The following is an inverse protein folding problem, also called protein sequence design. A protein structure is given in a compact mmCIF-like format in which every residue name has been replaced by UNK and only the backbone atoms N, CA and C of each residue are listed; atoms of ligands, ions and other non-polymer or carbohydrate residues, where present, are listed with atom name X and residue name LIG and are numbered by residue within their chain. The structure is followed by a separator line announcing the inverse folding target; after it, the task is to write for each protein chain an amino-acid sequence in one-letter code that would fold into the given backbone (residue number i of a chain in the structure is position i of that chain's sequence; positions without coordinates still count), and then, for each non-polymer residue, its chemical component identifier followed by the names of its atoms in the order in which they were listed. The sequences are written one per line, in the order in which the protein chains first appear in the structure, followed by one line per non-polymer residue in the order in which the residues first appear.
data_IF_319807639622
#
_entry.id   IF_319807639622
#
_cell.length_a   1.000
_cell.length_b   1.000
_cell.length_c   1.000
_cell.angle_alpha   90.00
_cell.angle_beta   90.00
_cell.angle_gamma   90.00
#
_symmetry.space_group_name_H-M   'P 1'
#
loop_
_entity.id
_entity.type
_entity.pdbx_description
1 polymer ?
#
# COMPACT_ATOMS: atom_id res chain seq x y z
N UNK A 1 -18.28 9.35 -28.73
CA UNK A 1 -19.20 8.23 -27.83
C UNK A 1 -18.83 8.64 -26.61
N UNK A 2 -19.34 8.10 -25.82
CA UNK A 2 -19.46 8.48 -24.44
C UNK A 2 -18.76 6.76 -23.73
N UNK A 3 -17.68 7.04 -23.04
CA UNK A 3 -16.97 5.51 -22.16
C UNK A 3 -17.91 4.54 -21.43
N UNK A 4 -18.48 3.55 -21.86
CA UNK A 4 -19.14 2.78 -21.03
C UNK A 4 -18.19 2.51 -20.24
N UNK A 5 -18.51 2.64 -18.31
CA UNK A 5 -18.12 2.68 -17.71
C UNK A 5 -17.16 1.08 -17.05
N UNK A 6 -17.80 -0.42 -17.68
CA UNK A 6 -17.75 -1.17 -17.90
C UNK A 6 -16.29 -1.47 -18.81
N UNK A 7 -15.81 -0.57 -19.30
CA UNK A 7 -14.46 -0.42 -20.52
C UNK A 7 -13.17 0.54 -18.87
N UNK A 8 -13.51 1.16 -18.13
CA UNK A 8 -12.59 1.81 -17.28
C UNK A 8 -11.58 0.38 -16.32
N UNK A 9 -10.18 0.03 -17.28
CA UNK A 9 -9.50 -0.30 -16.80
C UNK A 9 -8.72 -0.03 -15.37
N UNK A 10 -8.31 1.50 -15.65
CA UNK A 10 -7.93 2.14 -14.54
C UNK A 10 -7.97 3.63 -14.40
N UNK A 11 -7.85 3.82 -12.90
CA UNK A 11 -8.79 4.61 -12.38
C UNK A 11 -7.90 5.56 -11.22
N UNK A 12 -7.68 6.63 -11.34
CA UNK A 12 -7.21 7.54 -10.56
C UNK A 12 -8.19 8.14 -9.20
N UNK A 13 -8.17 8.08 -8.11
CA UNK A 13 -9.10 8.59 -6.96
C UNK A 13 -8.48 9.52 -6.11
N UNK A 14 -9.22 11.16 -6.01
CA UNK A 14 -8.58 12.04 -4.80
C UNK A 14 -9.82 12.65 -4.93
N UNK A 15 -11.20 12.01 -4.15
CA UNK A 15 -12.23 12.27 -3.54
C UNK A 15 -12.42 13.31 -2.42
N UNK A 16 -11.98 13.37 -1.98
CA UNK A 16 -12.15 14.18 -0.52
C UNK A 16 -11.66 15.52 -1.08
N UNK A 17 -11.88 16.93 -0.80
CA UNK A 17 -11.73 17.85 -0.79
C UNK A 17 -10.39 18.72 0.41
N UNK A 18 -10.41 18.18 1.21
CA UNK A 18 -10.35 18.36 2.62
C UNK A 18 -9.17 16.89 2.99
N UNK A 19 -8.87 16.85 4.58
CA UNK A 19 -7.74 15.84 5.15
C UNK A 19 -8.96 15.12 5.63
N UNK A 20 -10.45 15.24 5.72
CA UNK A 20 -11.27 14.04 6.00
C UNK A 20 -11.90 12.98 5.50
N UNK A 21 -12.11 11.75 5.88
CA UNK A 21 -13.18 11.48 5.05
C UNK A 21 -14.81 11.72 5.06
N UNK A 22 -15.31 12.49 6.45
CA UNK A 22 -16.46 12.94 7.02
C UNK A 22 -16.92 13.55 6.22
N UNK A 23 -16.90 13.02 4.97
CA UNK A 23 -18.37 13.26 3.65
C UNK A 23 -18.92 12.23 3.23
N UNK A 24 -20.10 11.76 4.22
CA UNK A 24 -20.80 10.59 3.58
C UNK A 24 -21.29 10.62 2.34
N UNK A 25 -21.60 11.75 1.60
CA UNK A 25 -22.13 11.39 -0.11
C UNK A 25 -20.79 10.62 -0.81
N UNK A 26 -19.61 11.67 -0.68
CA UNK A 26 -18.33 10.96 -1.24
C UNK A 26 -18.28 9.44 -0.93
N UNK A 27 -18.12 9.05 0.21
CA UNK A 27 -18.17 7.89 1.10
C UNK A 27 -19.21 6.99 0.04
N UNK A 28 -20.58 7.00 0.00
CA UNK A 28 -21.21 6.41 -0.83
C UNK A 28 -21.04 6.06 -2.71
N UNK A 29 -20.68 7.94 -2.85
CA UNK A 29 -20.43 8.03 -4.34
C UNK A 29 -19.21 6.25 -4.55
N UNK A 30 -18.29 6.62 -3.83
CA UNK A 30 -17.00 5.71 -4.11
C UNK A 30 -17.71 4.29 -4.27
N UNK A 31 -18.42 3.84 -3.12
CA UNK A 31 -18.64 2.68 -2.93
C UNK A 31 -19.56 2.15 -4.11
N UNK A 32 -20.50 2.83 -4.49
CA UNK A 32 -21.07 2.56 -5.38
C UNK A 32 -20.32 2.77 -7.51
N UNK A 33 -19.54 3.40 -7.30
CA UNK A 33 -18.21 4.00 -8.18
C UNK A 33 -17.97 2.04 -8.24
N UNK A 34 -17.08 1.65 -6.94
CA UNK A 34 -16.66 0.62 -6.99
C UNK A 34 -17.23 -0.71 -7.21
N UNK A 35 -18.73 -0.58 -6.98
CA UNK A 35 -19.48 -1.81 -7.34
C UNK A 35 -19.43 -1.53 -8.27
N UNK A 36 -19.41 -0.61 -9.94
CA UNK A 36 -19.68 -0.63 -10.80
C UNK A 36 -18.98 -1.15 -11.60
N UNK A 37 -17.46 -0.76 -10.83
CA UNK A 37 -16.21 -0.72 -11.78
C UNK A 37 -15.68 -2.32 -11.20
N UNK A 38 -16.27 -2.82 -10.37
CA UNK A 38 -15.67 -4.16 -9.60
C UNK A 38 -15.00 -5.52 -10.57
N UNK A 39 -15.82 -5.02 -11.84
CA UNK A 39 -15.57 -6.61 -13.27
C UNK A 39 -14.78 -5.98 -13.75
N UNK A 40 -14.40 -4.45 -13.84
CA UNK A 40 -13.75 -3.82 -15.25
C UNK A 40 -12.30 -3.31 -14.90
N UNK A 41 -11.96 -3.19 -13.16
CA UNK A 41 -11.32 -1.62 -13.00
C UNK A 41 -10.25 -2.97 -12.20
N UNK A 42 -8.80 -2.89 -13.26
CA UNK A 42 -7.26 -3.42 -12.64
C UNK A 42 -6.34 -2.68 -12.08
N UNK A 43 -6.14 -1.43 -12.33
CA UNK A 43 -5.89 -0.57 -11.56
C UNK A 43 -6.22 0.66 -10.96
N UNK A 44 -5.91 0.72 -9.26
CA UNK A 44 -6.41 1.63 -8.81
C UNK A 44 -5.53 2.54 -7.99
N UNK A 45 -5.87 3.95 -7.92
CA UNK A 45 -4.56 4.78 -6.91
C UNK A 45 -5.44 5.46 -6.47
N UNK A 46 -5.58 5.51 -5.20
CA UNK A 46 -6.36 6.85 -4.11
C UNK A 46 -5.34 7.22 -3.86
N UNK A 47 -5.88 8.57 -3.38
CA UNK A 47 -5.42 9.87 -3.09
C UNK A 47 -6.49 9.69 -1.61
N UNK A 48 -6.43 9.51 -0.63
CA UNK A 48 -7.86 9.13 0.49
C UNK A 48 -6.96 9.57 1.84
N UNK A 49 -7.47 10.26 2.65
CA UNK A 49 -6.68 10.37 3.95
C UNK A 49 -7.50 9.78 5.26
N UNK A 50 -7.30 8.19 5.16
CA UNK A 50 -8.10 7.30 5.77
C UNK A 50 -7.54 7.21 7.37
N UNK A 51 -6.65 7.47 7.45
CA UNK A 51 -6.00 8.02 8.80
C UNK A 51 -6.59 9.19 9.60
N UNK A 52 -7.63 9.85 8.98
CA UNK A 52 -8.26 11.30 9.51
C UNK A 52 -9.39 10.72 10.36
N UNK A 53 -10.00 9.30 10.28
CA UNK A 53 -10.92 9.61 10.94
C UNK A 53 -10.70 7.84 11.57
N UNK A 54 -10.84 7.45 13.06
CA UNK A 54 -10.25 6.23 13.40
C UNK A 54 -11.36 5.16 13.51
N UNK A 55 -11.42 3.61 13.46
CA UNK A 55 -12.59 3.09 13.69
C UNK A 55 -13.44 3.46 14.81
N UNK A 56 -13.46 3.67 16.28
CA UNK A 56 -13.46 4.21 17.70
C UNK A 56 -14.15 5.37 17.03
N UNK A 57 -14.03 6.37 16.37
CA UNK A 57 -14.55 7.31 16.09
C UNK A 57 -15.92 7.14 15.14
N UNK A 58 -15.70 6.26 14.05
CA UNK A 58 -16.51 5.79 13.04
C UNK A 58 -17.90 4.96 13.70
N UNK A 59 -18.32 4.72 15.19
CA UNK A 59 -18.88 3.96 15.40
C UNK A 59 -20.90 4.44 14.93
N UNK A 60 -20.96 5.81 14.62
CA UNK A 60 -21.55 6.95 14.72
C UNK A 60 -21.90 6.70 13.46
N UNK A 61 -20.82 7.21 12.38
CA UNK A 61 -21.01 7.47 11.16
C UNK A 61 -20.67 6.31 10.60
N UNK A 62 -20.06 5.22 10.63
CA UNK A 62 -20.55 4.21 9.27
C UNK A 62 -19.77 4.37 8.34
N UNK A 63 -18.93 4.78 8.60
CA UNK A 63 -18.15 5.50 6.79
C UNK A 63 -17.41 4.14 6.43
N UNK A 64 -16.86 3.83 7.28
CA UNK A 64 -15.53 2.44 7.08
C UNK A 64 -16.18 1.22 6.67
N UNK A 65 -17.13 0.95 7.26
CA UNK A 65 -17.92 -0.28 6.67
C UNK A 65 -18.47 -0.04 5.22
N UNK A 66 -18.97 0.82 4.69
CA UNK A 66 -19.55 1.75 3.71
C UNK A 66 -18.49 1.72 2.47
N UNK A 67 -16.98 1.89 3.01
CA UNK A 67 -15.51 2.33 1.97
C UNK A 67 -15.83 0.99 2.07
N UNK A 68 -15.64 -0.21 2.61
CA UNK A 68 -14.80 -1.56 3.20
C UNK A 68 -15.72 -2.12 1.70
N UNK A 69 -17.22 -2.34 2.25
CA UNK A 69 -17.93 -2.74 1.51
C UNK A 69 -17.96 -2.44 -0.15
N UNK A 70 -17.56 -1.37 -0.59
CA UNK A 70 -16.89 -0.66 -1.83
C UNK A 70 -15.82 -1.63 -2.06
N UNK A 71 -14.58 -1.32 -1.38
CA UNK A 71 -13.49 -1.61 -2.26
C UNK A 71 -13.56 -3.21 -2.07
N UNK A 72 -14.27 -4.20 -1.45
CA UNK A 72 -14.21 -5.76 -1.68
C UNK A 72 -15.15 -6.03 -2.92
N UNK A 73 -15.37 -5.13 -3.73
CA UNK A 73 -16.27 -5.40 -5.17
C UNK A 73 -15.18 -5.52 -6.40
N UNK A 74 -14.00 -5.24 -6.11
CA UNK A 74 -12.95 -4.61 -6.43
C UNK A 74 -11.76 -6.09 -6.94
N UNK A 75 -12.57 -7.52 -6.96
CA UNK A 75 -12.02 -8.80 -6.93
C UNK A 75 -11.27 -9.37 -8.63
N UNK A 76 -11.30 -8.07 -9.54
CA UNK A 76 -10.41 -7.95 -10.76
C UNK A 76 -9.15 -6.95 -10.19
N UNK A 77 -8.97 -6.41 -9.62
CA UNK A 77 -7.76 -5.20 -9.08
C UNK A 77 -6.10 -6.01 -9.55
N UNK A 78 -5.41 -5.71 -10.19
CA UNK A 78 -4.39 -6.42 -10.59
C UNK A 78 -3.35 -5.40 -9.81
N UNK A 79 -3.67 -4.15 -9.69
CA UNK A 79 -2.91 -3.02 -9.26
C UNK A 79 -3.17 -2.26 -8.22
N UNK A 80 -2.91 -1.61 -7.34
CA UNK A 80 -3.35 -0.92 -6.42
C UNK A 80 -2.20 -0.01 -5.56
N UNK A 81 -2.36 1.12 -5.51
CA UNK A 81 -1.56 1.85 -4.65
C UNK A 81 -2.71 2.88 -3.77
N UNK A 82 -2.03 3.31 -2.10
CA UNK A 82 -2.78 3.46 -1.32
C UNK A 82 -1.90 4.78 -0.97
N UNK A 83 -1.76 6.30 -1.57
CA UNK A 83 -0.81 7.05 -1.42
C UNK A 83 -0.69 8.05 -0.14
N UNK A 84 -1.89 8.15 0.71
CA UNK A 84 -1.91 9.03 1.97
C UNK A 84 -2.07 7.80 2.99
N UNK A 85 -2.18 6.43 2.82
CA UNK A 85 -2.63 5.35 3.78
C UNK A 85 -2.49 4.22 3.68
N UNK A 86 -2.27 3.74 4.53
CA UNK A 86 -2.13 2.01 4.69
C UNK A 86 -3.81 0.92 4.18
N UNK A 87 -4.12 2.03 3.72
CA UNK A 87 -5.96 0.94 3.40
C UNK A 87 -6.47 0.84 4.65
N UNK A 88 -6.06 1.05 5.63
CA UNK A 88 -6.74 0.89 7.11
C UNK A 88 -7.94 1.17 6.98
N UNK A 89 -8.81 -0.34 7.06
CA UNK A 89 -10.66 0.04 6.49
C UNK A 89 -11.22 -0.24 8.09
N UNK A 90 -10.00 -1.47 8.71
CA UNK A 90 -11.40 -1.68 10.25
C UNK A 90 -12.04 -0.65 10.78
N UNK A 91 -13.07 -1.69 11.03
CA UNK A 91 -14.70 -0.50 11.81
C UNK A 91 -15.22 -1.29 12.73
N UNK A 92 -15.17 -0.47 14.06
CA UNK A 92 -16.35 -1.27 15.02
C UNK A 92 -17.48 -2.10 14.52
N UNK A 93 -17.87 -3.19 14.55
CA UNK A 93 -19.23 -3.71 14.40
C UNK A 93 -19.57 -4.23 16.12
N UNK A 94 -20.60 -3.51 16.57
CA UNK A 94 -20.67 -3.50 17.89
C UNK A 94 -21.66 -4.53 18.19
N UNK A 95 -21.88 -5.58 17.29
CA UNK A 95 -22.54 -7.19 17.15
C UNK A 95 -21.42 -7.97 17.39
N UNK A 96 -20.49 -7.73 17.30
CA UNK A 96 -19.32 -8.95 17.28
C UNK A 96 -18.65 -8.72 18.74
N UNK A 97 -17.83 -9.53 19.35
CA UNK A 97 -17.43 -9.34 20.39
C UNK A 97 -15.80 -8.15 20.23
N UNK A 98 -15.71 -7.39 21.47
CA UNK A 98 -13.91 -6.69 21.58
C UNK A 98 -13.32 -7.81 21.16
N UNK A 99 -13.28 -9.35 21.72
CA UNK A 99 -11.80 -10.19 21.03
C UNK A 99 -11.92 -10.96 19.77
N UNK A 100 -13.08 -11.04 19.47
CA UNK A 100 -13.42 -11.62 17.89
C UNK A 100 -13.63 -9.98 16.68
N UNK A 101 -13.09 -9.24 17.25
CA UNK A 101 -13.04 -8.00 16.55
C UNK A 101 -11.59 -7.74 16.42
N UNK A 102 -10.29 -7.72 16.98
CA UNK A 102 -9.13 -8.03 17.56
C UNK A 102 -8.58 -9.13 16.25
N UNK A 103 -9.72 -10.19 16.32
CA UNK A 103 -8.98 -11.10 15.41
C UNK A 103 -9.58 -11.56 14.22
N UNK A 104 -11.25 -10.98 13.72
CA UNK A 104 -11.85 -11.16 12.77
C UNK A 104 -12.15 -10.27 11.46
N UNK A 105 -12.13 -8.55 12.32
CA UNK A 105 -11.90 -7.36 11.36
C UNK A 105 -10.81 -7.55 10.69
N UNK A 106 -10.26 -8.49 10.46
CA UNK A 106 -8.94 -8.92 9.17
C UNK A 106 -8.71 -7.08 9.07
N UNK A 107 -7.68 -6.35 9.11
CA UNK A 107 -7.51 -5.19 8.29
C UNK A 107 -6.88 -4.98 7.14
N UNK A 108 -6.31 -5.96 6.78
CA UNK A 108 -5.48 -7.16 5.31
C UNK A 108 -6.58 -7.11 4.17
N UNK A 109 -7.80 -5.80 4.01
CA UNK A 109 -8.74 -6.27 3.30
C UNK A 109 -8.22 -6.26 1.79
N UNK A 110 -6.98 -6.31 1.41
CA UNK A 110 -6.50 -6.83 0.06
C UNK A 110 -6.30 -7.84 -0.22
N UNK A 111 -6.10 -8.44 0.87
CA UNK A 111 -5.82 -10.20 0.56
C UNK A 111 -7.40 -10.68 0.03
N UNK A 112 -8.80 -9.91 0.02
CA UNK A 112 -9.39 -10.07 -1.04
C UNK A 112 -9.55 -9.90 -2.03
N UNK A 113 -8.66 -9.42 -2.76
CA UNK A 113 -8.15 -9.50 -3.96
C UNK A 113 -7.37 -10.23 -4.95
N UNK A 114 -7.90 -11.58 -5.33
CA UNK A 114 -7.32 -12.78 -5.91
C UNK A 114 -6.23 -12.86 -7.64
N UNK A 115 -6.68 -11.32 -7.55
CA UNK A 115 -5.65 -11.07 -8.93
C UNK A 115 -4.51 -9.82 -8.43
N UNK A 116 -4.48 -9.56 -7.50
CA UNK A 116 -3.49 -8.68 -7.15
C UNK A 116 -2.00 -9.07 -7.44
N UNK A 117 -1.32 -8.04 -7.83
CA UNK A 117 0.10 -8.18 -8.40
C UNK A 117 1.07 -7.19 -7.65
N UNK A 118 0.44 -6.27 -7.69
CA UNK A 118 1.60 -4.99 -7.14
C UNK A 118 0.62 -3.97 -6.14
N UNK A 119 1.34 -4.01 -4.70
CA UNK A 119 0.74 -3.43 -3.83
C UNK A 119 1.52 -2.32 -3.58
N UNK A 120 0.70 -1.34 -3.13
CA UNK A 120 1.63 0.04 -2.43
C UNK A 120 0.96 0.32 -1.71
N UNK A 121 1.55 0.79 -0.11
CA UNK A 121 0.85 0.98 0.49
C UNK A 121 1.41 2.49 1.23
N UNK A 122 1.02 3.35 2.18
CA UNK A 122 1.76 4.54 2.83
C UNK A 122 1.73 3.93 4.29
N UNK A 123 2.87 4.21 5.08
CA UNK A 123 2.76 4.36 6.37
C UNK A 123 2.28 2.66 7.45
N UNK A 124 2.56 1.61 5.72
CA UNK A 124 2.13 0.33 6.51
C UNK A 124 2.91 0.07 7.93
N UNK A 125 2.38 -0.79 9.26
CA UNK A 125 3.15 -1.51 10.23
C UNK A 125 3.91 -2.37 9.57
N UNK A 126 4.97 -2.90 9.60
CA UNK A 126 5.93 -4.22 9.04
C UNK A 126 6.13 -5.46 10.43
N UNK A 127 5.09 -6.15 10.17
CA UNK A 127 4.97 -7.00 11.63
C UNK A 127 4.66 -8.10 11.32
N UNK A 128 4.00 -9.63 11.91
CA UNK A 128 4.38 -10.96 11.69
C UNK A 128 2.53 -10.95 10.97
N UNK A 129 2.10 -10.30 11.20
CA UNK A 129 0.61 -10.57 10.70
C UNK A 129 0.29 -9.67 9.36
N UNK A 130 1.04 -8.90 9.20
CA UNK A 130 1.48 -8.05 7.08
C UNK A 130 1.94 -9.16 6.97
N UNK A 131 3.15 -9.54 7.54
CA UNK A 131 3.95 -11.22 6.42
C UNK A 131 2.89 -11.86 6.45
N UNK A 132 2.32 -12.15 7.16
CA UNK A 132 1.19 -13.62 6.81
C UNK A 132 0.23 -13.21 5.88
N UNK A 133 -0.21 -11.93 6.00
CA UNK A 133 -1.80 -11.21 4.80
C UNK A 133 -0.22 -11.90 3.46
N UNK A 134 0.80 -11.09 3.13
CA UNK A 134 1.35 -11.08 2.00
C UNK A 134 1.46 -12.84 1.10
N UNK A 135 1.65 -13.52 2.44
CA UNK A 135 1.99 -14.96 2.35
C UNK A 135 1.10 -15.70 1.79
N UNK A 136 -0.59 -14.98 1.55
CA UNK A 136 -1.72 -15.62 1.82
C UNK A 136 -1.82 -15.09 0.06
N UNK A 137 -1.03 -13.67 -0.20
CA UNK A 137 -0.99 -13.58 -1.62
C UNK A 137 -0.27 -14.11 -2.56
N UNK A 138 -1.06 -15.24 -3.88
CA UNK A 138 -0.28 -15.77 -4.47
C UNK A 138 0.19 -15.42 -5.78
N UNK A 139 -0.49 -14.59 -5.89
CA UNK A 139 -0.03 -13.88 -7.36
C UNK A 139 0.97 -12.31 -6.65
N UNK A 140 1.30 -12.02 -5.80
CA UNK A 140 1.55 -10.70 -5.29
C UNK A 140 3.29 -10.94 -5.89
N UNK A 141 3.68 -9.95 -6.91
CA UNK A 141 5.25 -9.99 -7.34
C UNK A 141 5.76 -8.39 -6.78
N UNK A 142 4.87 -7.74 -6.24
CA UNK A 142 5.75 -6.17 -5.85
C UNK A 142 4.77 -5.90 -5.11
N UNK A 143 5.60 -5.01 -3.88
CA UNK A 143 5.12 -4.25 -2.17
C UNK A 143 6.67 -3.42 -2.73
N UNK A 144 5.21 -2.27 -2.19
CA UNK A 144 5.51 -0.69 -2.12
C UNK A 144 5.59 -0.60 -1.12
N UNK A 145 6.25 0.13 0.19
CA UNK A 145 5.61 0.61 1.28
C UNK A 145 6.26 2.16 1.75
N UNK A 146 5.86 2.78 1.68
CA UNK A 146 6.41 4.61 1.70
C UNK A 146 6.31 4.52 3.31
N UNK A 147 7.62 5.34 3.87
CA UNK A 147 7.54 5.47 5.18
C UNK A 147 7.01 4.40 6.42
N UNK A 148 7.59 3.41 5.88
CA UNK A 148 7.15 1.90 6.55
C UNK A 148 7.08 2.51 8.36
N UNK A 149 6.05 1.66 8.74
CA UNK A 149 6.28 1.92 10.23
C UNK A 149 6.99 0.35 11.03
N UNK A 150 8.05 0.05 12.24
CA UNK A 150 8.61 -0.79 12.05
C UNK A 150 8.15 -1.44 13.29
N UNK A 151 7.39 -2.63 12.96
CA UNK A 151 7.23 -3.55 14.33
C UNK A 151 8.18 -4.28 15.21
N UNK A 152 9.07 -4.12 14.55
CA UNK A 152 10.35 -5.23 14.58
C UNK A 152 11.60 -4.56 14.02
N UNK A 153 12.64 -4.58 14.72
CA UNK A 153 13.99 -4.37 14.06
C UNK A 153 13.98 -4.72 12.19
N UNK A 154 14.19 -3.18 11.64
CA UNK A 154 14.19 -3.72 10.01
C UNK A 154 15.39 -4.62 9.43
N UNK A 155 16.26 -5.32 10.09
CA UNK A 155 16.84 -5.78 9.89
C UNK A 155 16.13 -7.45 10.15
N UNK A 156 15.72 -7.77 10.67
CA UNK A 156 14.83 -8.75 11.16
C UNK A 156 13.57 -8.73 9.86
N UNK A 157 12.95 -7.91 9.59
CA UNK A 157 11.88 -8.05 8.98
C UNK A 157 12.71 -8.29 6.85
N UNK A 158 13.90 -7.51 6.79
CA UNK A 158 14.53 -7.67 5.66
C UNK A 158 14.63 -8.81 5.40
N UNK A 159 15.30 -9.61 6.49
CA UNK A 159 15.63 -11.68 6.40
C UNK A 159 14.14 -11.75 6.31
N UNK A 160 13.59 -12.08 7.34
CA UNK A 160 12.15 -12.52 6.88
C UNK A 160 11.54 -12.28 5.13
N UNK A 161 11.86 -11.36 4.72
CA UNK A 161 10.56 -11.29 3.30
C UNK A 161 11.83 -12.14 2.40
N UNK A 162 13.27 -11.95 2.73
CA UNK A 162 13.97 -12.77 1.77
C UNK A 162 13.82 -14.14 1.42
N UNK A 163 13.61 -14.78 2.79
CA UNK A 163 13.02 -15.94 3.40
C UNK A 163 12.03 -16.57 2.89
N UNK A 164 10.77 -15.83 3.10
CA UNK A 164 9.32 -16.19 2.64
C UNK A 164 9.43 -16.00 1.22
N UNK A 165 9.93 -14.97 1.01
CA UNK A 165 9.21 -14.65 -0.59
C UNK A 165 10.35 -14.76 -1.42
N UNK A 166 11.89 -14.46 -1.24
CA UNK A 166 12.75 -15.26 -1.88
C UNK A 166 12.54 -13.82 -3.04
N UNK A 167 13.21 -14.39 -4.18
CA UNK A 167 12.64 -13.80 -5.72
C UNK A 167 10.90 -13.42 -6.16
N UNK A 168 10.48 -14.38 -5.82
CA UNK A 168 8.66 -14.16 -5.52
C UNK A 168 8.27 -12.69 -5.99
N UNK A 169 9.06 -12.11 -4.86
CA UNK A 169 8.12 -10.80 -4.56
C UNK A 169 8.72 -9.83 -4.57
N UNK A 170 9.58 -8.24 -5.15
CA UNK A 170 10.12 -7.35 -5.08
C UNK A 170 9.67 -6.17 -4.06
N UNK A 171 10.17 -6.55 -2.98
CA UNK A 171 9.86 -5.28 -1.62
C UNK A 171 10.20 -4.28 -2.03
N UNK A 172 10.28 -3.33 -1.92
CA UNK A 172 10.64 -1.74 -2.06
C UNK A 172 10.33 -0.72 -1.20
N UNK A 173 11.79 -0.22 0.19
CA UNK A 173 10.81 0.80 0.71
C UNK A 173 11.03 1.73 0.52
N UNK A 174 9.86 3.19 0.50
CA UNK A 174 10.34 4.22 0.32
C UNK A 174 10.58 5.29 1.48
N UNK A 175 11.61 5.82 1.40
CA UNK A 175 12.03 6.35 2.55
C UNK A 175 12.94 7.81 2.93
N UNK A 176 12.59 8.76 3.76
CA UNK A 176 13.67 10.24 3.27
C UNK A 176 14.77 9.91 3.84
N UNK A 177 15.88 11.17 3.33
CA UNK A 177 17.32 11.25 4.21
C UNK A 177 17.46 13.17 4.02
N UNK A 178 18.36 13.12 4.83
CA UNK A 178 18.92 14.26 4.56
C UNK A 178 20.05 14.18 4.15
N UNK A 179 20.77 13.13 3.90
CA UNK A 179 22.51 12.77 3.67
C UNK A 179 22.17 12.16 1.84
N UNK A 180 23.11 13.33 1.37
CA UNK A 180 22.99 12.78 -0.15
C UNK A 180 23.66 11.60 -0.41
N UNK A 181 24.51 10.94 0.63
CA UNK A 181 25.21 9.77 0.14
C UNK A 181 24.35 8.76 0.44
N UNK A 182 23.46 9.15 1.17
CA UNK A 182 22.46 7.92 1.46
C UNK A 182 21.51 7.83 0.33
N UNK A 183 20.87 9.04 -0.28
CA UNK A 183 20.07 8.98 -1.43
C UNK A 183 20.22 8.11 -2.60
N UNK A 184 18.60 7.71 -3.07
CA UNK A 184 18.34 6.42 -4.04
C UNK A 184 18.57 5.04 -4.09
N UNK A 185 18.38 4.54 -4.45
CA UNK A 185 18.25 2.96 -4.26
C UNK A 185 19.18 2.25 -3.85
N UNK A 186 19.00 1.58 -2.86
CA UNK A 186 19.75 0.45 -2.24
C UNK A 186 19.16 -0.71 -2.20
N UNK A 187 19.94 -2.06 -2.78
CA UNK A 187 19.58 -3.63 -2.41
C UNK A 187 20.04 -3.76 -0.82
N UNK A 188 19.11 -4.63 -0.15
CA UNK A 188 19.28 -5.27 1.47
C UNK A 188 19.78 -6.82 1.09
N UNK A 189 21.05 -7.07 1.87
CA UNK A 189 21.13 -8.44 2.28
C UNK A 189 21.70 -8.78 3.29
N UNK A 190 21.19 -10.06 4.09
CA UNK A 190 21.61 -10.22 5.40
C UNK A 190 22.26 -11.35 5.78
N UNK A 191 22.89 -11.36 6.65
CA UNK A 191 24.14 -12.50 6.60
C UNK A 191 23.23 -13.71 7.78
N UNK A 192 23.53 -14.99 7.40
CA UNK A 192 23.53 -15.79 8.34
C UNK A 192 21.79 -16.61 7.85
N UNK A 193 21.61 -16.42 6.42
CA UNK A 193 20.35 -17.51 5.84
C UNK A 193 20.73 -18.71 4.79
N UNK A 194 19.80 -19.62 4.96
CA UNK A 194 20.49 -20.52 3.75
C UNK A 194 20.99 -20.08 2.37
N UNK A 195 21.87 -21.25 2.37
CA UNK A 195 22.76 -20.76 1.09
C UNK A 195 21.97 -21.18 -0.21
N UNK A 196 22.03 -20.09 -0.95
CA UNK A 196 21.36 -19.70 -2.41
C UNK A 196 19.37 -18.68 -2.12
N UNK A 197 19.51 -18.50 -0.59
CA UNK A 197 18.86 -17.24 -0.17
C UNK A 197 18.50 -15.98 -1.26
N UNK A 198 18.09 -15.84 -2.32
CA UNK A 198 17.87 -14.69 -3.27
C UNK A 198 17.25 -13.55 -2.40
N UNK A 199 17.45 -11.83 -2.06
CA UNK A 199 16.69 -11.33 -1.43
C UNK A 199 16.64 -10.12 -2.77
N UNK A 200 15.07 -9.97 -2.79
CA UNK A 200 14.58 -8.95 -4.01
C UNK A 200 14.30 -7.86 -2.87
N UNK A 201 14.59 -7.38 -1.79
CA UNK A 201 14.43 -6.59 -1.25
C UNK A 201 15.60 -5.07 -1.76
N UNK A 202 14.45 -4.29 -1.24
CA UNK A 202 15.48 -2.36 -1.75
C UNK A 202 14.87 -1.43 -0.72
N UNK A 203 15.52 -0.82 -0.44
CA UNK A 203 15.01 1.23 -0.13
C UNK A 203 15.33 1.54 -0.87
N UNK A 204 14.63 2.89 -1.09
CA UNK A 204 14.68 4.15 -1.82
C UNK A 204 15.05 5.45 -1.29
N UNK A 205 15.64 6.09 -0.81
CA UNK A 205 16.12 6.91 -0.11
C UNK A 205 15.43 8.89 -0.93
N UNK A 206 14.52 9.05 -0.58
CA UNK A 206 14.31 10.39 -0.88
C UNK A 206 14.86 11.55 -0.35
N UNK A 207 16.11 12.24 -0.87
CA UNK A 207 16.59 12.90 -0.77
C UNK A 207 15.54 14.45 -0.78
N UNK A 208 15.97 15.01 0.49
CA UNK A 208 14.99 16.08 1.36
C UNK A 208 15.34 17.30 1.26
N UNK A 209 15.51 18.18 1.69
CA UNK A 209 16.35 19.80 2.53
C UNK A 209 15.62 19.51 3.50
N UNK A 210 16.31 20.24 4.27
CA UNK A 210 15.53 19.90 6.32
C UNK A 210 14.35 21.07 6.25
N UNK A 211 13.86 21.81 5.61
CA UNK A 211 12.65 22.53 5.61
C UNK A 211 11.73 21.83 4.75
N UNK A 212 11.89 20.73 3.87
CA UNK A 212 10.82 20.10 3.45
C UNK A 212 9.90 18.59 4.37
N UNK A 213 9.09 18.84 3.89
CA UNK A 213 7.74 17.88 4.82
C UNK A 213 8.34 16.23 4.28
N UNK A 214 8.81 15.54 5.32
CA UNK A 214 8.92 14.04 4.67
C UNK A 214 7.73 13.74 4.49
N UNK A 215 6.73 13.91 5.30
CA UNK A 215 5.52 13.00 4.80
C UNK A 215 5.09 13.58 3.27
N UNK A 216 5.17 14.66 2.94
CA UNK A 216 4.07 14.86 1.93
C UNK A 216 5.21 14.76 0.35
N UNK A 217 6.48 14.72 0.71
CA UNK A 217 7.53 14.50 -0.47
C UNK A 217 7.56 12.99 -0.75
N UNK A 218 7.30 12.15 0.35
CA UNK A 218 7.39 10.41 0.31
C UNK A 218 5.75 9.96 -0.67
N UNK A 219 4.71 10.69 -0.36
CA UNK A 219 3.26 11.12 -0.65
C UNK A 219 3.47 11.25 -2.14
N UNK A 220 4.68 12.62 -2.19
CA UNK A 220 4.17 12.97 -3.72
C UNK A 220 5.05 11.89 -4.69
N UNK A 221 6.13 11.28 -4.21
CA UNK A 221 7.12 10.79 -5.16
C UNK A 221 6.08 9.28 -4.98
N UNK A 222 5.38 8.53 -4.28
CA UNK A 222 4.64 7.63 -4.65
C UNK A 222 3.40 8.55 -5.47
N UNK A 223 3.06 9.19 -5.57
CA UNK A 223 1.49 9.72 -6.47
C UNK A 223 2.21 9.61 -7.92
N UNK A 224 3.04 10.54 -7.80
CA UNK A 224 3.40 10.73 -9.23
C UNK A 224 4.17 9.14 -9.50
N UNK A 225 4.80 8.12 -9.07
CA UNK A 225 5.63 7.42 -9.76
C UNK A 225 4.23 5.94 -10.13
N UNK A 226 3.42 6.44 -9.18
CA UNK A 226 1.88 5.36 -9.19
C UNK A 226 1.30 5.99 -10.51
N UNK A 227 1.30 7.44 -10.58
CA UNK A 227 0.43 7.94 -12.12
C UNK A 227 1.23 7.58 -13.07
N UNK A 228 2.30 8.04 -13.37
CA UNK A 228 3.74 7.00 -14.72
C UNK A 228 3.79 5.71 -14.95
N UNK A 229 3.53 4.67 -13.77
CA UNK A 229 3.75 3.43 -13.68
C UNK A 229 5.27 3.07 -13.18
N UNK A 230 6.00 3.63 -12.91
CA UNK A 230 7.71 3.95 -12.44
C UNK A 230 7.48 3.29 -11.23
N UNK A 231 6.05 3.39 -10.10
CA UNK A 231 6.73 2.69 -8.67
C UNK A 231 7.22 1.52 -8.74
N UNK A 232 6.65 0.60 -9.53
CA UNK A 232 7.02 -0.82 -9.66
C UNK A 232 8.40 -0.67 -9.77
N UNK A 233 9.14 -0.22 -10.82
CA UNK A 233 10.50 -0.52 -11.67
C UNK A 233 11.66 0.59 -11.02
N UNK A 234 11.41 0.97 -9.85
CA UNK A 234 12.28 2.03 -9.31
C UNK A 234 13.63 1.64 -9.82
N UNK A 235 14.23 -0.04 -9.77
CA UNK A 235 15.37 -0.26 -10.08
C UNK A 235 16.31 0.26 -11.71
N UNK A 236 15.05 0.48 -12.75
CA UNK A 236 15.30 1.03 -14.18
C UNK A 236 15.53 2.38 -13.88
N UNK A 237 14.78 2.67 -12.95
CA UNK A 237 14.59 4.29 -13.46
C UNK A 237 15.55 5.16 -12.74
N UNK A 238 16.39 4.82 -12.04
CA UNK A 238 17.62 5.62 -11.80
C UNK A 238 18.74 5.24 -12.69
N UNK A 239 18.70 4.36 -13.25
CA UNK A 239 19.92 3.90 -14.20
C UNK A 239 20.71 3.48 -13.33
N UNK A 240 20.74 1.98 -13.22
CA UNK A 240 21.93 1.02 -12.44
C UNK A 240 23.43 1.22 -13.26
N UNK A 241 24.13 2.10 -13.44
CA UNK A 241 25.54 2.05 -13.16
C UNK A 241 26.14 3.44 -12.24
N UNK A 242 25.97 2.60 -11.14
CA UNK A 242 27.15 3.44 -10.15
C UNK A 242 26.90 2.15 -9.05
N UNK A 243 28.27 1.29 -8.59
CA UNK A 243 28.66 0.68 -7.50
C UNK A 243 28.36 -0.34 -6.89
N UNK A 244 28.64 -1.15 -7.51
CA UNK A 244 28.85 -2.80 -6.92
C UNK A 244 30.23 -2.51 -6.16
N UNK A 245 29.80 -2.71 -4.82
CA UNK A 245 31.08 -2.83 -3.85
C UNK A 245 31.03 -4.27 -2.79
#
# INVERSE_FOLDING_TARGET
FPIPVSRIGSLYLSPFSGDTIRERKVVTQIAELFTLLGRSLKRLVIDMPLRSHYPEEDMNEQLRPVLRGGFEQLVHLEEFCSVKDELYLAYWDPTISQQAHDDEVNDFMFEKWPKLRRLALYNQMLDSKFRSALARMPNLESIVVSRPDYGEAEGLWVRDMGILFGDRVLSTYIKTTEIASEAGLRGHYVTNVPEGTQFNVWSYSLLLDKEDDPISGVQDLSFQRALDGSLWDLRDADGLNRYIF
#
